data_IF_980313920935
#
_entry.id   IF_980313920935
#
_cell.length_a   1.000
_cell.length_b   1.000
_cell.length_c   1.000
_cell.angle_alpha   90.00
_cell.angle_beta   90.00
_cell.angle_gamma   90.00
#
_symmetry.space_group_name_H-M   'P 1'
#
loop_
_entity.id
_entity.type
_entity.pdbx_description
1 polymer ?
#
# COMPACT_ATOMS: atom_id res chain seq x y z
N UNK A 1 53.10 -22.44 -22.48
CA UNK A 1 51.98 -22.48 -21.25
C UNK A 1 51.20 -21.90 -21.23
N UNK A 2 50.38 -20.98 -22.27
CA UNK A 2 49.37 -20.18 -22.60
C UNK A 2 48.22 -21.20 -22.60
N UNK A 3 48.07 -22.63 -23.15
CA UNK A 3 47.01 -23.24 -23.54
C UNK A 3 46.32 -23.41 -22.63
N UNK A 4 46.71 -23.55 -21.41
CA UNK A 4 46.21 -23.96 -19.71
C UNK A 4 45.19 -22.94 -18.97
N UNK A 5 46.31 -21.70 -19.42
CA UNK A 5 45.72 -20.36 -18.79
C UNK A 5 44.43 -20.27 -19.96
N UNK A 6 44.16 -20.20 -20.84
CA UNK A 6 43.48 -20.15 -21.98
C UNK A 6 41.88 -21.19 -21.45
N UNK A 7 42.30 -22.42 -20.78
CA UNK A 7 41.77 -23.07 -20.68
C UNK A 7 40.71 -22.85 -18.94
N UNK A 8 41.55 -22.72 -18.33
CA UNK A 8 40.81 -22.29 -16.87
C UNK A 8 39.86 -20.66 -17.20
N UNK A 9 40.22 -19.85 -18.07
CA UNK A 9 39.74 -18.96 -18.54
C UNK A 9 38.09 -18.63 -19.04
N UNK A 10 38.19 -19.90 -20.15
CA UNK A 10 36.94 -20.18 -20.76
C UNK A 10 35.82 -21.19 -19.51
N UNK A 11 36.58 -21.88 -18.80
CA UNK A 11 35.76 -22.59 -17.66
C UNK A 11 34.98 -21.91 -17.07
N UNK A 12 36.02 -20.43 -16.44
CA UNK A 12 35.08 -19.73 -15.19
C UNK A 12 34.37 -18.71 -15.85
N UNK A 13 34.35 -18.57 -16.68
CA UNK A 13 32.99 -17.64 -17.76
C UNK A 13 31.81 -18.49 -17.82
N UNK A 14 32.11 -19.52 -17.99
CA UNK A 14 30.94 -20.40 -18.06
C UNK A 14 29.72 -20.48 -16.73
N UNK A 15 30.97 -20.42 -15.27
CA UNK A 15 30.12 -21.09 -14.33
C UNK A 15 29.75 -19.84 -13.32
N UNK A 16 29.92 -18.22 -14.63
CA UNK A 16 29.01 -16.86 -13.98
C UNK A 16 28.02 -16.66 -14.62
N UNK A 17 27.82 -17.47 -15.60
CA UNK A 17 26.50 -17.05 -16.63
C UNK A 17 25.40 -18.18 -16.03
N UNK A 18 25.87 -18.94 -15.08
CA UNK A 18 24.92 -20.40 -14.12
C UNK A 18 23.47 -19.75 -13.43
N UNK A 19 24.77 -18.69 -12.29
CA UNK A 19 23.88 -18.40 -11.85
C UNK A 19 22.77 -17.52 -11.76
N UNK A 20 21.78 -17.77 -11.82
CA UNK A 20 20.11 -16.90 -11.69
C UNK A 20 19.61 -17.10 -10.47
N UNK A 21 19.38 -15.98 -9.70
CA UNK A 21 19.24 -15.94 -8.57
C UNK A 21 17.73 -15.73 -9.10
N UNK A 22 17.00 -16.68 -8.56
CA UNK A 22 15.47 -16.89 -8.47
C UNK A 22 14.69 -16.30 -7.12
N UNK A 23 14.30 -15.06 -7.36
CA UNK A 23 13.55 -14.11 -6.12
C UNK A 23 12.39 -14.98 -6.20
N UNK A 24 11.90 -15.52 -5.05
CA UNK A 24 10.53 -16.03 -4.77
C UNK A 24 9.82 -15.14 -3.41
N UNK A 25 8.77 -14.57 -4.15
CA UNK A 25 7.76 -13.56 -2.63
C UNK A 25 7.17 -14.81 -2.23
N UNK A 26 7.14 -15.03 -0.85
CA UNK A 26 6.76 -16.45 -0.12
C UNK A 26 6.10 -14.86 0.85
N UNK A 27 4.82 -15.83 0.38
CA UNK A 27 3.36 -15.01 1.45
C UNK A 27 4.00 -15.04 2.92
N UNK A 28 3.83 -14.32 3.84
CA UNK A 28 4.27 -13.94 5.02
C UNK A 28 2.66 -15.29 5.91
N UNK A 29 3.10 -16.63 6.19
CA UNK A 29 2.63 -17.31 7.23
C UNK A 29 1.68 -16.69 7.98
N UNK A 30 1.98 -15.82 9.07
CA UNK A 30 1.12 -15.11 9.83
C UNK A 30 0.29 -13.44 9.09
N UNK A 31 -1.12 -13.55 9.62
CA UNK A 31 -1.51 -12.51 9.27
C UNK A 31 -0.89 -10.71 9.97
N UNK A 32 -1.11 -10.02 8.89
CA UNK A 32 -0.45 -9.00 8.79
C UNK A 32 -1.69 -7.79 9.75
N UNK A 33 -1.41 -7.88 10.50
CA UNK A 33 -2.25 -7.05 11.82
C UNK A 33 -2.17 -4.70 11.73
N UNK A 34 -3.45 -4.71 10.89
CA UNK A 34 -3.36 -3.77 10.39
C UNK A 34 -4.25 -2.39 11.92
N UNK A 35 -3.21 -1.97 12.63
CA UNK A 35 -4.06 -1.16 13.34
C UNK A 35 -4.34 0.51 12.83
N UNK A 36 -5.62 0.25 12.63
CA UNK A 36 -6.33 1.76 12.18
C UNK A 36 -6.26 2.41 13.01
N UNK A 37 -5.79 3.27 13.51
CA UNK A 37 -6.90 4.09 14.33
C UNK A 37 -7.54 5.05 14.08
N UNK A 38 -8.69 5.51 13.48
CA UNK A 38 -9.59 6.18 12.56
C UNK A 38 -10.42 6.96 13.80
N UNK A 39 -10.06 8.27 13.96
CA UNK A 39 -11.14 9.38 15.01
C UNK A 39 -11.96 9.74 14.15
N UNK A 40 -13.17 9.15 13.79
CA UNK A 40 -14.52 9.91 13.22
C UNK A 40 -15.33 10.81 14.53
N UNK A 41 -14.67 11.86 13.86
CA UNK A 41 -15.33 13.06 14.63
C UNK A 41 -16.42 13.75 14.18
N UNK A 42 -17.87 13.21 14.51
CA UNK A 42 -19.61 13.10 13.38
C UNK A 42 -19.98 14.36 14.53
N UNK A 43 -18.97 16.06 14.79
CA UNK A 43 -20.20 16.58 15.53
C UNK A 43 -20.95 17.11 13.85
N UNK A 44 -22.05 18.07 14.53
CA UNK A 44 -21.89 19.11 13.09
C UNK A 44 -23.73 18.13 12.20
N UNK A 45 -23.97 17.05 12.75
CA UNK A 45 -25.36 17.15 12.13
C UNK A 45 -26.58 17.20 12.85
N UNK A 46 -26.58 17.28 14.28
CA UNK A 46 -27.63 18.34 15.08
C UNK A 46 -27.53 19.69 14.93
N UNK A 47 -26.45 20.93 14.45
CA UNK A 47 -26.55 21.62 14.32
C UNK A 47 -27.27 22.43 13.15
N UNK A 48 -26.89 22.08 11.93
CA UNK A 48 -27.80 22.03 11.06
C UNK A 48 -29.31 21.88 10.99
N UNK A 49 -29.63 21.02 11.80
CA UNK A 49 -30.91 20.30 11.41
C UNK A 49 -31.82 21.46 12.38
N UNK A 50 -31.03 22.02 13.34
CA UNK A 50 -31.97 22.97 14.33
C UNK A 50 -32.29 24.38 13.71
N UNK A 51 -31.10 25.07 13.15
CA UNK A 51 -30.59 26.18 12.37
C UNK A 51 -31.95 25.82 11.18
N UNK A 52 -31.74 25.10 10.05
CA UNK A 52 -32.75 24.83 8.91
C UNK A 52 -34.26 25.31 10.11
N UNK A 53 -34.31 24.23 11.04
CA UNK A 53 -36.03 24.76 11.65
C UNK A 53 -36.72 25.85 11.90
N UNK A 54 -35.58 26.66 12.48
CA UNK A 54 -35.66 27.67 13.14
C UNK A 54 -35.92 29.42 11.83
N UNK A 55 -34.99 28.43 10.51
CA UNK A 55 -35.38 29.18 9.58
C UNK A 55 -36.73 28.79 8.44
N UNK A 56 -36.82 27.90 8.46
CA UNK A 56 -38.48 27.82 8.06
C UNK A 56 -39.32 27.81 8.56
N UNK A 57 -39.36 27.95 10.04
CA UNK A 57 -40.68 28.56 11.15
C UNK A 57 -40.99 29.53 10.70
N UNK A 58 -39.68 30.51 10.85
CA UNK A 58 -40.01 31.97 10.37
C UNK A 58 -40.74 32.55 8.78
N UNK A 59 -40.56 31.53 7.57
CA UNK A 59 -40.53 31.76 6.41
C UNK A 59 -41.75 31.26 5.89
N UNK A 60 -42.79 30.29 7.03
CA UNK A 60 -44.41 29.95 6.84
C UNK A 60 -45.14 30.58 6.38
N UNK A 61 -44.99 31.68 6.02
CA UNK A 61 -45.87 33.24 4.78
C UNK A 61 -45.58 33.06 3.94
N UNK A 62 -44.32 32.35 3.45
CA UNK A 62 -43.74 32.45 2.04
C UNK A 62 -43.65 31.42 0.99
N UNK A 63 -44.17 30.34 1.42
CA UNK A 63 -44.86 28.90 0.68
C UNK A 63 -46.12 27.92 1.28
#
# INVERSE_FOLDING_TARGET
>A
MPNRIAYCTLLASLGLAACTPTVQVAMPNEPITINLNVRIEHEIRVKVERELDDMFSNDSDLF
#
